data_IF_650354638956
#
_entry.id   IF_650354638956
#
_cell.length_a   1.000
_cell.length_b   1.000
_cell.length_c   1.000
_cell.angle_alpha   90.00
_cell.angle_beta   90.00
_cell.angle_gamma   90.00
#
_symmetry.space_group_name_H-M   'P 1'
#
loop_
_entity.id
_entity.type
_entity.pdbx_description
1 polymer ?
#
# COMPACT_ATOMS: atom_id res chain seq x y z
N UNK A 1 22.08 38.84 8.26
CA UNK A 1 21.81 37.84 7.17
C UNK A 1 20.22 37.58 7.26
N UNK A 2 19.36 37.55 6.53
CA UNK A 2 17.52 37.08 6.79
C UNK A 2 18.06 35.69 6.41
N UNK A 3 17.60 34.60 7.29
CA UNK A 3 17.17 33.07 7.64
C UNK A 3 15.91 33.41 6.64
N UNK A 4 15.54 33.06 5.35
CA UNK A 4 14.73 32.37 4.90
C UNK A 4 14.06 31.12 5.46
N UNK A 5 13.01 31.79 5.93
CA UNK A 5 11.99 30.68 6.69
C UNK A 5 11.63 29.79 5.48
N UNK A 6 11.45 28.79 5.78
CA UNK A 6 11.51 27.48 5.17
C UNK A 6 10.03 27.12 4.67
N UNK A 7 9.09 26.92 3.59
CA UNK A 7 7.44 26.71 4.22
C UNK A 7 7.19 25.24 4.43
N UNK A 8 6.22 24.86 5.02
CA UNK A 8 5.95 24.07 5.47
C UNK A 8 6.25 22.50 4.32
N UNK A 9 5.70 23.04 3.28
CA UNK A 9 5.95 21.80 2.27
C UNK A 9 7.58 21.67 2.15
N UNK A 10 8.35 22.53 2.25
CA UNK A 10 9.93 22.64 2.42
C UNK A 10 10.29 21.73 3.25
N UNK A 11 10.00 21.97 4.89
CA UNK A 11 10.40 21.46 5.80
C UNK A 11 9.83 20.09 5.46
N UNK A 12 8.19 19.41 5.24
CA UNK A 12 7.58 18.16 5.52
C UNK A 12 8.82 17.63 3.94
N UNK A 13 8.85 17.92 3.24
CA UNK A 13 9.96 17.30 2.07
C UNK A 13 11.22 17.29 2.45
N UNK A 14 11.99 18.19 3.51
CA UNK A 14 13.12 17.61 4.14
C UNK A 14 12.96 16.63 5.20
N UNK A 15 12.04 16.59 6.05
CA UNK A 15 12.08 15.57 6.64
C UNK A 15 11.58 14.53 6.10
N UNK A 16 10.68 14.41 5.02
CA UNK A 16 10.82 12.77 4.24
C UNK A 16 12.61 12.76 3.35
N UNK A 17 12.82 13.48 3.16
CA UNK A 17 14.39 13.31 2.71
C UNK A 17 15.05 12.70 3.65
N UNK A 18 15.05 13.00 4.90
CA UNK A 18 15.68 12.60 6.18
C UNK A 18 15.74 11.37 6.05
N UNK A 19 14.28 11.19 6.58
CA UNK A 19 14.04 9.50 6.57
C UNK A 19 14.20 8.70 5.99
N UNK A 20 14.18 8.77 4.70
CA UNK A 20 14.22 8.28 3.27
C UNK A 20 16.18 8.08 3.00
N UNK A 21 16.90 9.12 4.04
CA UNK A 21 18.59 9.35 2.99
C UNK A 21 18.99 7.57 3.59
N UNK A 22 18.26 6.64 4.27
CA UNK A 22 19.39 5.56 4.58
C UNK A 22 18.54 4.13 4.40
N UNK A 23 17.27 4.23 4.40
CA UNK A 23 16.60 2.88 3.63
C UNK A 23 16.98 2.46 2.62
N UNK A 24 17.69 1.08 2.07
CA UNK A 24 16.77 0.65 1.08
C UNK A 24 15.38 0.59 1.35
N UNK A 25 15.01 1.02 0.02
CA UNK A 25 13.42 1.10 -0.43
C UNK A 25 12.53 0.29 0.69
N UNK A 26 11.88 0.55 1.28
CA UNK A 26 11.30 0.62 2.11
C UNK A 26 10.35 -0.87 1.81
N UNK A 27 10.16 -1.81 1.03
CA UNK A 27 9.86 -2.92 0.72
C UNK A 27 10.94 -3.53 -0.71
N UNK A 28 12.33 -3.28 -0.72
CA UNK A 28 13.32 -4.00 -1.12
C UNK A 28 13.01 -4.09 -2.75
N UNK A 29 12.40 -3.45 -3.49
CA UNK A 29 11.63 -3.57 -4.46
C UNK A 29 12.27 -2.36 -5.09
N UNK A 30 12.92 -1.67 -6.55
CA UNK A 30 13.09 -0.91 -7.18
C UNK A 30 12.05 -0.89 -8.04
N UNK A 31 10.76 -0.33 -8.30
CA UNK A 31 9.81 0.31 -9.08
C UNK A 31 10.29 1.15 -10.47
N UNK A 32 10.12 0.66 -11.48
CA UNK A 32 11.08 1.59 -12.81
C UNK A 32 9.61 2.05 -13.19
N UNK A 33 9.76 3.02 -14.56
CA UNK A 33 8.69 3.61 -15.04
C UNK A 33 8.48 2.53 -15.87
N UNK A 34 9.32 2.04 -16.46
CA UNK A 34 9.20 0.88 -17.69
C UNK A 34 8.32 -0.36 -16.96
N UNK A 35 8.74 -0.70 -15.55
CA UNK A 35 7.68 -1.96 -15.24
C UNK A 35 6.17 -1.50 -14.64
N UNK A 36 6.20 -0.25 -14.23
CA UNK A 36 4.81 0.08 -13.74
C UNK A 36 4.23 0.38 -15.49
N UNK A 37 4.89 1.06 -15.83
CA UNK A 37 3.90 0.73 -17.66
C UNK A 37 3.37 -0.58 -17.82
N UNK A 38 4.18 -1.70 -17.95
CA UNK A 38 3.90 -2.91 -18.16
C UNK A 38 2.81 -3.70 -17.40
N UNK A 39 3.17 -3.45 -16.26
CA UNK A 39 2.20 -3.80 -15.34
C UNK A 39 0.84 -3.03 -15.54
N UNK A 40 0.83 -2.02 -15.65
CA UNK A 40 -0.67 -0.79 -16.21
C UNK A 40 -1.13 -1.50 -17.57
N UNK A 41 -0.24 -1.57 -18.37
CA UNK A 41 -1.00 -2.50 -20.01
C UNK A 41 -1.59 -3.93 -19.57
N UNK A 42 -0.66 -4.88 -18.78
CA UNK A 42 -0.93 -5.67 -18.51
C UNK A 42 -2.66 -6.11 -18.00
N UNK A 43 -2.90 -5.20 -16.82
CA UNK A 43 -3.81 -4.85 -15.80
C UNK A 43 -5.22 -4.47 -16.60
N UNK A 44 -4.85 -3.19 -16.84
CA UNK A 44 -5.73 -2.34 -17.37
C UNK A 44 -5.74 -2.25 -18.85
N UNK A 45 -4.42 -2.86 -19.99
CA UNK A 45 -5.04 -2.65 -21.78
C UNK A 45 -4.32 -1.10 -21.77
N UNK A 46 -4.16 -0.49 -20.87
CA UNK A 46 -3.35 0.77 -20.81
C UNK A 46 -2.66 1.43 -19.85
N UNK A 47 -1.45 2.29 -20.59
CA UNK A 47 -0.87 2.97 -19.64
C UNK A 47 -0.93 4.15 -19.13
N UNK A 48 -1.92 4.44 -20.19
CA UNK A 48 -2.27 6.31 -20.75
C UNK A 48 -2.69 7.08 -19.48
N UNK A 49 -2.16 8.11 -19.73
CA UNK A 49 -2.05 9.20 -18.14
C UNK A 49 -1.29 8.43 -16.48
N UNK A 50 -0.67 7.13 -17.00
CA UNK A 50 0.53 6.69 -16.19
C UNK A 50 1.46 7.73 -15.94
N UNK A 51 1.55 8.41 -14.22
CA UNK A 51 2.52 9.47 -14.22
C UNK A 51 3.35 9.43 -12.83
N UNK A 52 3.99 10.03 -12.29
CA UNK A 52 4.81 9.77 -11.42
C UNK A 52 3.97 10.58 -9.92
N UNK A 53 3.46 9.73 -9.05
CA UNK A 53 3.11 10.63 -8.04
C UNK A 53 3.90 11.86 -7.13
N UNK A 54 3.65 12.90 -7.47
CA UNK A 54 4.17 14.36 -6.95
C UNK A 54 4.75 14.49 -5.81
N UNK A 55 3.85 13.74 -4.53
CA UNK A 55 4.50 13.74 -3.05
C UNK A 55 4.63 12.35 -2.92
N UNK A 56 4.83 11.46 -3.23
CA UNK A 56 5.44 10.37 -2.89
C UNK A 56 7.07 9.47 -3.27
N UNK A 57 7.41 8.76 -3.12
CA UNK A 57 8.41 8.20 -3.51
C UNK A 57 9.00 8.09 -5.20
N UNK A 58 10.43 8.00 -5.28
CA UNK A 58 10.30 7.83 -6.70
C UNK A 58 9.83 6.95 -7.52
N UNK A 59 9.63 6.11 -6.91
CA UNK A 59 9.00 4.64 -7.61
C UNK A 59 7.27 4.26 -7.42
N UNK A 60 6.59 5.58 -6.61
CA UNK A 60 5.19 5.28 -7.03
C UNK A 60 4.61 6.20 -8.31
N UNK A 61 3.97 5.67 -8.86
CA UNK A 61 3.23 5.77 -9.96
C UNK A 61 1.49 6.04 -9.57
N UNK A 62 0.66 6.88 -10.38
CA UNK A 62 -0.62 6.77 -10.46
C UNK A 62 -1.10 7.08 -12.18
N UNK A 63 -2.41 6.72 -11.59
CA UNK A 63 -3.10 6.90 -12.87
C UNK A 63 -4.49 6.84 -12.96
N UNK A 64 -5.55 7.61 -13.37
CA UNK A 64 -6.63 8.05 -13.38
C UNK A 64 -7.56 7.26 -14.79
N UNK A 65 -8.98 7.12 -14.32
CA UNK A 65 -9.87 6.27 -14.71
C UNK A 65 -10.83 6.89 -14.18
N UNK A 66 -11.73 8.47 -14.76
CA UNK A 66 -12.58 9.21 -13.99
C UNK A 66 -12.60 9.17 -12.89
N UNK A 67 -13.32 8.35 -12.01
CA UNK A 67 -13.80 8.60 -10.31
C UNK A 67 -12.55 7.64 -9.88
N UNK A 68 -12.12 6.81 -10.71
CA UNK A 68 -10.87 5.42 -10.41
C UNK A 68 -9.62 6.06 -10.00
N UNK A 69 -9.22 5.83 -9.83
CA UNK A 69 -7.82 6.24 -9.02
C UNK A 69 -6.74 4.69 -9.17
N UNK A 70 -5.91 4.69 -9.77
CA UNK A 70 -5.29 3.55 -9.67
C UNK A 70 -3.11 4.10 -9.19
N UNK A 71 -3.27 3.20 -8.48
CA UNK A 71 -1.72 3.61 -7.61
C UNK A 71 -0.91 2.22 -7.81
N UNK A 72 0.29 2.43 -8.39
CA UNK A 72 1.29 1.34 -8.56
C UNK A 72 2.48 1.74 -7.97
N UNK A 73 3.08 1.30 -6.86
CA UNK A 73 4.27 1.07 -5.97
C UNK A 73 4.51 -0.26 -5.48
N UNK A 74 6.28 0.00 -4.84
CA UNK A 74 6.32 -0.78 -4.01
C UNK A 74 5.38 -1.27 -2.58
N UNK A 75 5.38 -2.22 -2.54
CA UNK A 75 4.40 -2.63 -1.08
C UNK A 75 5.38 -2.41 0.19
N UNK A 76 5.28 -1.31 0.30
CA UNK A 76 6.34 -1.11 1.67
C UNK A 76 5.96 -1.19 2.83
N UNK A 77 4.36 -1.20 3.16
CA UNK A 77 3.68 -1.23 4.17
C UNK A 77 3.38 -2.64 4.58
N UNK A 78 3.11 -3.59 3.69
CA UNK A 78 2.81 -4.94 3.93
C UNK A 78 4.02 -5.61 4.27
N UNK A 79 5.88 -5.13 3.65
CA UNK A 79 6.49 -5.51 3.48
C UNK A 79 6.99 -7.15 3.14
N UNK A 80 5.67 -6.97 2.05
CA UNK A 80 6.16 -8.47 1.20
C UNK A 80 7.16 -8.23 0.59
N UNK A 81 7.68 -7.42 -0.26
CA UNK A 81 8.60 -7.59 -1.21
C UNK A 81 8.06 -7.44 -2.55
N UNK A 82 6.94 -7.34 -2.35
CA UNK A 82 6.30 -7.02 -3.84
C UNK A 82 6.02 -5.88 -4.39
N UNK A 83 5.68 -5.64 -5.63
CA UNK A 83 4.74 -4.60 -5.88
C UNK A 83 3.06 -4.01 -6.23
N UNK A 84 2.95 -3.15 -5.30
CA UNK A 84 1.03 -3.38 -5.27
C UNK A 84 0.71 -2.30 -5.72
N UNK A 85 -0.42 -3.19 -6.48
CA UNK A 85 -1.23 -2.26 -7.59
C UNK A 85 -2.94 -2.17 -6.15
N UNK A 86 -2.85 -0.40 -6.22
CA UNK A 86 -3.99 -0.20 -5.07
C UNK A 86 -5.18 0.50 -6.34
N UNK A 87 -6.10 0.25 -6.32
CA UNK A 87 -7.28 0.33 -6.71
C UNK A 87 -8.59 1.29 -6.25
N UNK A 88 -8.69 2.59 -5.93
CA UNK A 88 -9.53 3.40 -5.28
C UNK A 88 -10.84 3.93 -5.48
N UNK A 89 -11.63 3.59 -5.87
CA UNK A 89 -13.08 4.26 -6.09
C UNK A 89 -13.75 5.28 -5.42
N UNK A 90 -13.71 6.73 -5.42
CA UNK A 90 -14.29 7.83 -4.57
C UNK A 90 -15.32 7.09 -3.86
N UNK A 91 -15.59 7.13 -2.55
CA UNK A 91 -16.70 7.03 -2.03
C UNK A 91 -17.00 5.27 -1.95
N UNK A 92 -16.40 4.64 -2.86
CA UNK A 92 -16.80 3.10 -2.59
C UNK A 92 -15.31 2.01 -2.41
N UNK A 93 -15.02 2.41 -1.92
CA UNK A 93 -13.52 1.51 -1.36
C UNK A 93 -11.79 1.41 -1.81
N UNK A 94 -11.48 0.10 -1.29
CA UNK A 94 -10.02 0.50 -2.06
C UNK A 94 -9.89 -1.07 -1.98
N UNK A 95 -9.48 -1.91 -3.84
CA UNK A 95 -8.96 -3.21 -3.65
C UNK A 95 -7.22 -3.23 -4.06
N UNK A 96 -6.96 -4.22 -3.96
CA UNK A 96 -5.55 -4.22 -4.07
C UNK A 96 -5.21 -5.50 -4.48
N UNK A 97 -3.94 -5.57 -5.28
CA UNK A 97 -3.17 -7.09 -6.02
C UNK A 97 -1.81 -6.77 -5.75
N UNK A 98 -1.02 -7.90 -5.43
CA UNK A 98 0.51 -7.85 -5.73
C UNK A 98 0.77 -8.78 -6.78
N UNK A 99 1.98 -8.19 -7.14
CA UNK A 99 2.38 -8.74 -8.07
C UNK A 99 3.76 -9.05 -7.72
N UNK A 100 4.94 -9.88 -8.48
CA UNK A 100 6.10 -10.51 -8.10
C UNK A 100 6.95 -9.72 -9.09
N UNK A 101 7.77 -8.73 -8.14
CA UNK A 101 8.47 -8.02 -9.31
C UNK A 101 9.49 -7.98 -10.37
N UNK A 102 10.01 -9.43 -10.15
CA UNK A 102 10.55 -9.97 -11.55
C UNK A 102 10.16 -10.44 -12.78
N UNK A 103 8.60 -11.17 -12.49
CA UNK A 103 7.98 -11.79 -13.68
C UNK A 103 6.66 -11.23 -13.86
N UNK A 104 6.53 -9.94 -12.94
CA UNK A 104 5.01 -8.80 -12.74
C UNK A 104 3.85 -10.12 -12.35
N UNK A 105 3.72 -11.34 -12.40
CA UNK A 105 2.73 -11.68 -11.86
C UNK A 105 1.68 -11.52 -10.87
N UNK A 106 0.78 -11.76 -10.53
CA UNK A 106 -0.21 -11.46 -9.25
C UNK A 106 0.31 -13.08 -8.62
N UNK A 107 0.61 -11.93 -7.69
CA UNK A 107 1.04 -13.52 -6.70
C UNK A 107 0.23 -13.22 -5.33
N UNK A 108 -0.61 -14.30 -5.84
CA UNK A 108 -2.24 -14.81 -4.97
C UNK A 108 -1.41 -15.43 -3.38
N UNK A 109 -0.26 -15.79 -3.25
CA UNK A 109 0.24 -15.87 -2.13
C UNK A 109 0.10 -14.92 -1.07
N UNK A 110 1.51 -14.11 -1.28
CA UNK A 110 1.32 -12.92 -0.80
C UNK A 110 0.22 -12.40 -0.80
N UNK A 111 -0.61 -11.79 -1.77
CA UNK A 111 -1.86 -11.63 -1.09
C UNK A 111 -2.33 -12.49 -0.15
N UNK A 112 -2.69 -13.72 0.15
CA UNK A 112 -3.78 -14.33 1.00
C UNK A 112 -2.63 -14.12 2.09
N UNK A 113 -1.38 -14.21 2.36
CA UNK A 113 -0.52 -14.12 3.53
C UNK A 113 -0.52 -12.64 4.08
N UNK A 114 -0.40 -11.58 3.63
CA UNK A 114 -0.95 -10.40 3.79
C UNK A 114 -2.63 -10.27 4.49
N UNK A 115 -3.39 -10.84 3.46
CA UNK A 115 -4.49 -10.45 4.23
C UNK A 115 -4.82 -11.48 5.90
N UNK A 116 -4.35 -12.56 5.92
CA UNK A 116 -4.09 -13.59 7.19
C UNK A 116 -3.51 -12.67 8.28
N UNK A 117 -2.45 -11.73 7.79
CA UNK A 117 -1.61 -10.76 8.80
C UNK A 117 -2.47 -9.59 9.51
N UNK A 118 -3.50 -9.11 8.39
CA UNK A 118 -4.03 -7.86 8.70
C UNK A 118 -5.27 -8.64 9.24
N UNK A 119 -5.65 -9.39 9.33
CA UNK A 119 -7.19 -10.08 10.08
C UNK A 119 -6.17 -10.47 11.66
N UNK A 120 -5.26 -11.09 11.41
CA UNK A 120 -4.78 -11.53 12.99
C UNK A 120 -4.40 -10.56 13.82
N UNK A 121 -3.75 -9.51 13.14
CA UNK A 121 -3.54 -7.86 13.87
C UNK A 121 -4.73 -6.74 14.23
N UNK A 122 -5.47 -7.29 13.05
CA UNK A 122 -7.03 -6.44 13.72
C UNK A 122 -7.84 -7.36 14.92
N UNK A 123 -7.37 -8.79 14.86
CA UNK A 123 -8.05 -9.45 15.78
C UNK A 123 -7.07 -9.23 17.22
N UNK A 124 -5.72 -9.28 16.93
CA UNK A 124 -5.09 -9.03 18.54
C UNK A 124 -5.25 -7.35 18.73
N UNK A 125 -5.65 -6.24 17.84
CA UNK A 125 -6.10 -5.19 18.01
C UNK A 125 -7.67 -5.19 18.96
N UNK A 126 -8.56 -5.88 18.44
CA UNK A 126 -9.52 -5.99 18.98
C UNK A 126 -9.79 -6.55 20.35
N UNK A 127 -8.63 -7.50 20.66
CA UNK A 127 -9.08 -8.42 21.96
C UNK A 127 -8.08 -7.42 23.13
N UNK A 128 -7.20 -6.56 22.43
CA UNK A 128 -5.99 -5.63 23.25
C UNK A 128 -7.71 -4.40 23.88
N UNK A 129 -8.15 -4.28 22.88
CA UNK A 129 -9.38 -2.84 23.22
C UNK A 129 -10.35 -3.11 24.19
N UNK A 130 -10.75 -4.44 23.70
CA UNK A 130 -11.96 -5.38 24.66
C UNK A 130 -11.54 -6.26 25.49
N UNK A 131 -10.45 -6.63 26.04
CA UNK A 131 -9.81 -7.53 26.80
C UNK A 131 -10.22 -9.18 26.24
N UNK A 132 -9.55 -10.02 26.62
CA UNK A 132 -9.43 -10.95 26.57
C UNK A 132 -10.88 -12.13 27.11
N UNK A 133 -11.79 -11.56 28.02
CA UNK A 133 -12.85 -12.09 28.13
C UNK A 133 -14.24 -11.98 27.85
N UNK A 134 -14.37 -10.74 26.76
CA UNK A 134 -15.01 -10.39 25.93
C UNK A 134 -14.65 -11.08 24.62
N UNK A 135 -13.88 -11.83 24.34
CA UNK A 135 -13.17 -12.78 23.50
C UNK A 135 -14.13 -13.74 23.29
N UNK A 136 -13.88 -14.65 24.77
CA UNK A 136 -14.39 -15.85 25.02
C UNK A 136 -15.49 -15.87 25.56
N UNK A 137 -16.22 -14.57 25.76
CA UNK A 137 -17.86 -15.12 25.38
C UNK A 137 -18.61 -14.61 24.23
N UNK A 138 -17.80 -14.21 23.20
CA UNK A 138 -18.15 -14.19 21.98
C UNK A 138 -18.18 -15.18 21.33
N UNK A 139 -16.99 -16.05 21.47
CA UNK A 139 -17.04 -17.42 20.58
C UNK A 139 -17.53 -18.54 21.28
N UNK A 140 -17.83 -18.19 23.05
CA UNK A 140 -19.18 -19.27 23.44
C UNK A 140 -20.45 -19.02 22.97
N UNK A 141 -20.60 -17.84 22.66
CA UNK A 141 -22.39 -17.52 21.79
C UNK A 141 -22.61 -17.57 20.93
N UNK A 142 -21.03 -17.49 19.81
CA UNK A 142 -21.05 -18.47 18.35
C UNK A 142 -20.96 -19.57 18.23
N UNK A 143 -20.31 -20.50 19.07
CA UNK A 143 -20.12 -21.82 19.15
C UNK A 143 -21.85 -22.43 19.88
N UNK A 144 -22.26 -22.29 20.87
CA UNK A 144 -23.74 -22.60 20.95
C UNK A 144 -25.07 -22.16 20.34
N UNK A 145 -24.79 -21.46 19.58
CA UNK A 145 -26.17 -20.21 18.93
C UNK A 145 -26.87 -22.12 18.45
N UNK A 146 -27.87 -21.91 18.86
CA UNK A 146 -28.97 -23.35 18.17
C UNK A 146 -28.84 -23.16 15.98
#
# INVERSE_FOLDING_TARGET
MARKQKTTAEVQAAIFKREHRKSPLRGGVKLTLKKARELALREFGTAKGLQREEDALPDYYIMQFGNMRVRIAPDTNGGTGCILIEVSLNGCGRAFQLHDPETLQQDFEAEENRLRKDRREALQDWIGTNGPDVCHAEVEKIWNRP
#
